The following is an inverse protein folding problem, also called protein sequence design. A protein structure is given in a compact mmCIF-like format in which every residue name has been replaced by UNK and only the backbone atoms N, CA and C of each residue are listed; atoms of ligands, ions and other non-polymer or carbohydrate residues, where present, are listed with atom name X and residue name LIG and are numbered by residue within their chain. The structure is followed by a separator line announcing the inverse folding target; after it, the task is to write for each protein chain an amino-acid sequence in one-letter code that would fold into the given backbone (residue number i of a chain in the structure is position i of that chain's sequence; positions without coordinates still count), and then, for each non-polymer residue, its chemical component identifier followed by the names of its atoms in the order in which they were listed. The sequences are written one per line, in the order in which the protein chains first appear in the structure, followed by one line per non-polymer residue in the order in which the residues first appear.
data_IF_988782073172
#
_entry.id   IF_988782073172
#
_cell.length_a   1.000
_cell.length_b   1.000
_cell.length_c   1.000
_cell.angle_alpha   90.00
_cell.angle_beta   90.00
_cell.angle_gamma   90.00
#
_symmetry.space_group_name_H-M   'P 1'
#
loop_
_entity.id
_entity.type
_entity.pdbx_description
1 polymer ?
#
# COMPACT_ATOMS: atom_id res chain seq x y z
N UNK A 1 15.40 9.34 17.04
CA UNK A 1 14.44 9.48 15.84
C UNK A 1 14.16 7.90 14.97
N UNK A 2 12.50 7.36 15.86
CA UNK A 2 13.05 6.13 14.79
C UNK A 2 11.94 6.67 13.63
N UNK A 3 12.80 6.08 12.98
CA UNK A 3 12.86 5.60 11.37
C UNK A 3 10.97 5.31 10.91
N UNK A 4 10.24 6.05 10.93
CA UNK A 4 8.68 5.63 10.66
C UNK A 4 8.76 4.85 9.64
N UNK A 5 9.62 4.85 8.05
CA UNK A 5 9.55 3.90 7.21
C UNK A 5 10.00 2.79 7.30
N UNK A 6 10.46 2.71 8.38
CA UNK A 6 11.31 1.00 8.65
C UNK A 6 10.16 0.69 9.86
N UNK A 7 9.30 0.95 10.30
CA UNK A 7 8.47 0.74 11.52
C UNK A 7 7.31 -0.21 10.85
N UNK A 8 7.13 -1.45 11.41
CA UNK A 8 6.14 -2.70 11.14
C UNK A 8 5.01 -1.68 11.39
N UNK A 9 4.85 -1.20 12.28
CA UNK A 9 3.34 -1.11 13.69
C UNK A 9 3.28 -0.06 12.58
N UNK A 10 3.74 0.85 12.74
CA UNK A 10 2.92 2.05 11.86
C UNK A 10 2.52 1.74 10.88
N UNK A 11 3.26 1.34 9.84
CA UNK A 11 3.06 0.70 8.06
C UNK A 11 1.72 -0.27 8.47
N UNK A 12 1.92 -0.97 9.05
CA UNK A 12 0.53 -2.13 9.22
C UNK A 12 -0.80 -1.24 9.72
N UNK A 13 -0.60 -0.45 10.34
CA UNK A 13 -1.70 0.27 11.24
C UNK A 13 -1.93 1.69 9.62
N UNK A 14 -0.89 1.76 8.92
CA UNK A 14 -1.36 2.90 7.68
C UNK A 14 -2.04 1.60 7.10
N UNK A 15 -1.99 0.56 6.46
CA UNK A 15 -2.76 -0.15 5.63
C UNK A 15 -4.01 -0.94 6.12
N UNK A 16 -3.85 -0.91 7.46
CA UNK A 16 -5.23 -1.61 8.09
C UNK A 16 -6.43 0.10 7.94
N UNK A 17 -5.87 1.38 8.24
CA UNK A 17 -6.30 2.46 7.60
C UNK A 17 -6.62 3.20 6.82
N UNK A 18 -5.82 4.07 6.18
CA UNK A 18 -5.82 4.88 5.55
C UNK A 18 -5.84 4.03 4.15
N UNK A 19 -5.05 2.74 3.95
CA UNK A 19 -4.88 2.24 3.13
C UNK A 19 -6.25 0.92 2.63
N UNK A 20 -7.01 0.57 3.43
CA UNK A 20 -8.48 0.09 3.69
C UNK A 20 -9.20 1.23 3.52
N UNK A 21 -9.57 2.33 3.33
CA UNK A 21 -10.72 3.27 3.80
C UNK A 21 -11.18 4.22 2.56
N UNK A 22 -12.09 3.76 2.35
CA UNK A 22 -13.30 3.63 3.13
C UNK A 22 -13.47 2.31 3.20
N UNK A 23 -14.09 1.50 4.31
CA UNK A 23 -14.10 0.35 4.95
C UNK A 23 -15.43 -0.47 3.87
N UNK A 24 -16.48 0.26 3.79
CA UNK A 24 -18.10 -0.03 2.90
C UNK A 24 -17.53 0.83 1.84
N UNK A 25 -18.86 0.81 0.71
CA UNK A 25 -18.98 -0.60 0.39
C UNK A 25 -18.16 -1.52 0.20
N UNK A 26 -16.60 -0.86 -0.27
CA UNK A 26 -15.70 -1.38 -0.54
C UNK A 26 -14.01 -0.21 -0.65
N UNK A 27 -12.87 -0.73 -0.25
CA UNK A 27 -11.64 0.13 -0.36
C UNK A 27 -11.73 0.77 -1.39
N UNK A 28 -11.17 1.99 -1.55
CA UNK A 28 -11.18 2.93 -2.07
C UNK A 28 -9.84 2.79 -3.83
N UNK A 29 -9.06 1.87 -2.85
CA UNK A 29 -7.63 1.28 -3.61
C UNK A 29 -8.08 0.53 -4.75
N UNK A 30 -9.18 -0.51 -4.23
CA UNK A 30 -9.60 -1.72 -5.00
C UNK A 30 -10.41 -1.29 -5.82
N UNK A 31 -11.10 -0.27 -6.08
CA UNK A 31 -12.30 0.54 -7.25
C UNK A 31 -11.52 0.60 -7.87
N UNK A 32 -10.36 1.92 -7.71
CA UNK A 32 -9.21 2.03 -8.66
C UNK A 32 -8.26 1.22 -9.26
N UNK A 33 -7.88 0.34 -8.82
CA UNK A 33 -7.32 -0.90 -9.03
C UNK A 33 -8.31 -1.48 -10.20
N UNK A 34 -9.53 -1.46 -10.46
CA UNK A 34 -10.10 -2.00 -11.12
C UNK A 34 -10.44 -0.95 -12.57
N UNK A 35 -10.62 0.02 -11.88
CA UNK A 35 -10.75 0.68 -13.21
C UNK A 35 -9.58 1.49 -13.76
N UNK A 36 -8.47 0.88 -13.46
CA UNK A 36 -7.00 1.34 -13.91
C UNK A 36 -6.52 -0.15 -14.83
N UNK A 37 -7.18 -1.36 -14.28
CA UNK A 37 -7.20 -2.68 -15.30
C UNK A 37 -8.84 -2.63 -16.21
N UNK A 38 -9.42 -1.31 -16.63
CA UNK A 38 -10.42 -1.06 -17.51
C UNK A 38 -9.67 0.17 -17.84
N UNK A 39 -8.47 0.73 -18.36
CA UNK A 39 -7.93 1.27 -18.95
C UNK A 39 -7.73 2.54 -18.74
N UNK A 40 -8.28 2.55 -17.11
CA UNK A 40 -8.28 4.42 -16.86
C UNK A 40 -9.02 5.56 -17.62
N UNK A 41 -10.13 5.46 -18.36
CA UNK A 41 -10.71 6.31 -19.10
C UNK A 41 -11.82 7.25 -18.32
N UNK A 42 -11.14 8.02 -18.37
CA UNK A 42 -11.80 9.49 -18.08
C UNK A 42 -11.69 9.20 -15.98
N UNK A 43 -10.78 9.02 -15.92
CA UNK A 43 -9.49 8.96 -14.45
C UNK A 43 -9.62 10.51 -14.46
N UNK A 44 -9.67 11.25 -13.68
CA UNK A 44 -9.37 12.76 -12.98
C UNK A 44 -8.08 13.01 -12.47
N UNK A 45 -7.38 13.72 -12.43
CA UNK A 45 -6.20 13.80 -11.16
C UNK A 45 -6.33 13.22 -9.78
N UNK A 46 -8.06 13.88 -9.11
CA UNK A 46 -8.53 13.05 -7.85
C UNK A 46 -8.52 11.88 -8.04
N UNK A 47 -8.40 11.15 -8.64
CA UNK A 47 -8.50 9.90 -8.63
C UNK A 47 -7.08 9.39 -8.71
N UNK A 48 -6.69 9.33 -9.30
CA UNK A 48 -4.67 9.30 -9.35
C UNK A 48 -4.30 9.62 -7.63
N UNK A 49 -4.40 10.45 -7.61
CA UNK A 49 -4.26 11.03 -5.86
C UNK A 49 -4.86 10.29 -4.93
N UNK A 50 -6.35 9.71 -4.87
CA UNK A 50 -6.75 8.31 -4.24
C UNK A 50 -6.03 7.24 -4.04
N UNK A 51 -6.14 7.13 -5.55
CA UNK A 51 -5.11 5.66 -5.88
C UNK A 51 -3.44 5.72 -5.36
N UNK A 52 -3.08 6.22 -5.49
CA UNK A 52 -1.66 6.80 -4.61
C UNK A 52 -1.50 7.09 -3.55
N UNK A 53 -2.83 7.90 -2.59
CA UNK A 53 -2.78 7.74 -1.07
C UNK A 53 -3.13 6.47 -0.39
N UNK A 54 -4.03 6.04 -1.09
CA UNK A 54 -5.08 4.72 -0.39
C UNK A 54 -3.76 3.27 -0.87
N UNK A 55 -2.75 3.87 -2.07
CA UNK A 55 -1.72 2.69 -2.20
C UNK A 55 -0.40 2.49 -1.85
N UNK A 56 -0.20 3.80 -1.12
CA UNK A 56 1.27 4.07 -0.65
C UNK A 56 1.32 3.40 0.63
N UNK A 57 0.53 3.19 1.34
CA UNK A 57 1.04 2.23 2.75
C UNK A 57 1.24 0.57 2.02
N UNK A 58 0.86 0.45 1.31
CA UNK A 58 0.87 -1.05 0.51
C UNK A 58 1.98 -1.08 -0.13
N UNK A 59 2.60 -0.52 -0.63
CA UNK A 59 3.92 -0.06 -1.56
C UNK A 59 5.06 -0.33 -0.44
N UNK A 60 4.33 0.68 1.12
CA UNK A 60 5.73 0.48 1.90
C UNK A 60 6.11 -0.86 2.55
N UNK A 61 4.49 -1.69 3.20
CA UNK A 61 4.62 -2.82 3.21
C UNK A 61 5.16 -3.81 2.31
N UNK A 62 5.11 -3.86 1.08
CA UNK A 62 5.82 -4.52 -0.03
C UNK A 62 7.19 -4.55 0.12
N UNK A 63 7.86 -3.40 0.18
CA UNK A 63 9.32 -2.91 0.42
C UNK A 63 9.46 -3.29 1.52
N UNK A 64 9.07 -2.82 2.96
CA UNK A 64 9.19 -4.53 3.95
C UNK A 64 9.55 -5.20 3.58
N UNK A 65 8.61 -5.97 3.38
CA UNK A 65 8.85 -7.82 2.86
C UNK A 65 9.68 -8.35 2.08
N UNK A 66 9.94 -7.06 0.96
CA UNK A 66 11.05 -7.44 0.22
C UNK A 66 12.62 -7.28 1.00
N UNK A 67 13.04 -6.46 1.55
CA UNK A 67 13.84 -6.28 2.99
C UNK A 67 13.86 -6.95 3.51
N UNK A 68 13.09 -7.30 4.27
CA UNK A 68 13.17 -8.68 5.02
C UNK A 68 13.08 -10.10 4.33
N UNK A 69 12.88 -10.25 3.02
CA UNK A 69 13.62 -11.08 2.44
C UNK A 69 15.08 -11.66 1.80
N UNK A 70 15.40 -10.77 1.43
CA UNK A 70 16.68 -10.65 0.83
C UNK A 70 17.59 -10.36 1.85
N UNK A 71 16.91 -9.12 3.32
CA UNK A 71 18.30 -9.45 4.00
C UNK A 71 18.32 -10.79 5.09
N UNK A 72 17.40 -11.69 4.57
CA UNK A 72 16.92 -12.89 5.70
C UNK A 72 18.37 -13.48 5.01
N UNK A 73 19.51 -13.65 6.17
CA UNK A 73 20.81 -14.55 5.62
C UNK A 73 20.60 -15.49 5.62
N UNK A 74 20.95 -16.48 4.39
CA UNK A 74 20.54 -18.32 4.36
C UNK A 74 21.27 -18.54 5.69
N UNK A 75 20.02 -19.61 5.86
CA UNK A 75 20.59 -20.34 7.29
C UNK A 75 21.27 -21.23 7.12
N UNK A 76 22.80 -20.95 7.63
CA UNK A 76 24.03 -22.02 7.55
C UNK A 76 23.37 -23.07 8.46
N UNK A 77 23.43 -23.80 6.87
CA UNK A 77 23.18 -25.51 7.46
C UNK A 77 24.55 -25.97 7.58
#
# INVERSE_FOLDING_TARGET
MQNLLNDWKIILLACLTLGLAPFTPEPHLWGKLRWLWGGAVGMQPMDWFDLLLHGLPWLLLIRLLIVKIVNKKPAKR
#
